data_IF_890693367852
#
_entry.id   IF_890693367852
#
_cell.length_a   1.000
_cell.length_b   1.000
_cell.length_c   1.000
_cell.angle_alpha   90.00
_cell.angle_beta   90.00
_cell.angle_gamma   90.00
#
_symmetry.space_group_name_H-M   'P 1'
#
loop_
_entity.id
_entity.type
_entity.pdbx_description
1 polymer ?
#
# COMPACT_ATOMS: atom_id res chain seq x y z
N UNK A 1 1.97 -7.04 23.48
CA UNK A 1 0.50 -5.84 23.49
C UNK A 1 0.86 -4.57 22.76
N UNK A 2 0.39 -3.92 21.87
CA UNK A 2 0.77 -2.79 21.40
C UNK A 2 -0.02 -1.89 21.90
N UNK A 3 0.77 -1.01 21.97
CA UNK A 3 0.19 1.13 22.75
C UNK A 3 -0.61 1.32 21.63
N UNK A 4 -2.00 2.36 22.16
CA UNK A 4 -2.66 2.79 21.70
C UNK A 4 -2.14 3.78 20.84
N UNK A 5 -0.42 4.42 20.92
CA UNK A 5 0.09 5.21 20.47
C UNK A 5 0.50 4.78 18.98
N UNK A 6 1.02 3.38 18.83
CA UNK A 6 2.03 2.66 18.35
C UNK A 6 0.54 2.17 17.25
N UNK A 7 -0.63 1.67 17.66
CA UNK A 7 -1.80 1.54 16.96
C UNK A 7 -2.23 2.54 15.96
N UNK A 8 -2.39 3.87 16.69
CA UNK A 8 -2.43 4.78 15.66
C UNK A 8 -1.36 5.28 14.76
N UNK A 9 -0.15 4.84 14.68
CA UNK A 9 0.88 5.10 13.71
C UNK A 9 0.82 4.20 12.48
N UNK A 10 0.53 2.63 13.20
CA UNK A 10 0.37 1.53 12.43
C UNK A 10 -1.18 1.97 11.17
N UNK A 11 -2.23 2.30 11.64
CA UNK A 11 -3.17 2.93 11.06
C UNK A 11 -2.79 3.65 10.14
N UNK A 12 -2.15 4.87 10.52
CA UNK A 12 -1.33 5.88 9.85
C UNK A 12 -0.73 5.66 8.60
N UNK A 13 -0.19 4.67 8.78
CA UNK A 13 0.98 4.08 7.85
C UNK A 13 -0.09 3.15 6.74
N UNK A 14 -0.77 2.11 7.28
CA UNK A 14 -1.61 1.26 6.53
C UNK A 14 -2.84 2.03 5.35
N UNK A 15 -2.84 3.15 6.17
CA UNK A 15 -3.62 4.48 5.04
C UNK A 15 -2.83 4.68 4.04
N UNK A 16 -1.32 4.73 4.32
CA UNK A 16 -1.16 5.58 3.17
C UNK A 16 -0.38 4.76 2.10
N UNK A 17 -0.22 3.60 3.03
CA UNK A 17 -0.09 2.38 1.98
C UNK A 17 -0.97 1.69 0.82
N UNK A 18 -2.07 2.42 1.88
CA UNK A 18 -3.54 2.17 0.52
C UNK A 18 -3.42 2.95 -0.41
N UNK A 19 -3.35 4.31 -0.10
CA UNK A 19 -3.11 5.50 -0.88
C UNK A 19 -2.34 5.03 -2.19
N UNK A 20 -1.18 5.01 -1.32
CA UNK A 20 0.14 4.68 -2.75
C UNK A 20 -0.39 3.28 -4.29
N UNK A 21 -1.26 2.42 -3.36
CA UNK A 21 -1.19 1.36 -3.89
C UNK A 21 -2.61 1.84 -5.26
N UNK A 22 -3.29 2.70 -4.68
CA UNK A 22 -4.48 3.70 -5.17
C UNK A 22 -3.65 3.92 -6.20
N UNK A 23 -2.67 5.20 -6.13
CA UNK A 23 -2.05 6.18 -6.94
C UNK A 23 -1.16 5.35 -8.25
N UNK A 24 -0.43 3.98 -7.71
CA UNK A 24 0.69 3.18 -8.22
C UNK A 24 -0.34 2.39 -9.63
N UNK A 25 -1.76 2.18 -9.02
CA UNK A 25 -2.53 1.41 -9.97
C UNK A 25 -3.17 2.16 -10.94
N UNK A 26 -3.33 3.79 -10.92
CA UNK A 26 -4.05 4.59 -11.56
C UNK A 26 -2.55 4.81 -12.28
N UNK A 27 -1.82 5.11 -11.98
CA UNK A 27 -0.26 5.96 -13.14
C UNK A 27 -0.11 4.43 -13.61
N UNK A 28 -0.10 3.23 -13.32
CA UNK A 28 0.04 1.72 -14.75
C UNK A 28 -1.10 1.61 -15.04
N UNK A 29 -1.81 2.17 -15.14
CA UNK A 29 -3.56 2.17 -16.54
C UNK A 29 -2.93 3.24 -17.58
N UNK A 30 -2.24 4.23 -16.99
CA UNK A 30 -1.77 5.60 -18.11
C UNK A 30 -0.52 5.35 -18.66
N UNK A 31 0.19 4.23 -18.45
CA UNK A 31 1.47 4.00 -18.99
C UNK A 31 1.17 3.32 -20.34
N UNK A 32 2.16 3.52 -21.29
CA UNK A 32 1.86 2.92 -22.85
C UNK A 32 2.97 1.50 -22.44
N UNK A 33 4.14 1.93 -22.06
CA UNK A 33 5.34 0.58 -21.75
C UNK A 33 4.65 -0.50 -20.94
N UNK A 34 4.59 -1.56 -21.65
CA UNK A 34 3.76 -2.85 -21.38
C UNK A 34 5.35 -3.25 -19.74
N UNK A 35 6.31 -3.13 -20.03
CA UNK A 35 7.07 -3.29 -18.51
C UNK A 35 7.14 -2.39 -17.60
N UNK A 36 6.98 -1.20 -18.00
CA UNK A 36 6.63 -0.14 -17.03
C UNK A 36 5.30 -0.45 -16.27
N UNK A 37 4.39 -0.63 -16.78
CA UNK A 37 3.18 -1.02 -16.31
C UNK A 37 3.18 -2.30 -15.41
N UNK A 38 4.07 -3.22 -15.29
CA UNK A 38 3.90 -4.63 -14.75
C UNK A 38 5.07 -4.17 -13.43
N UNK A 39 5.75 -2.91 -13.91
CA UNK A 39 6.21 -2.74 -12.61
C UNK A 39 5.71 -1.92 -11.27
N UNK A 40 5.02 -1.23 -12.00
CA UNK A 40 4.20 -0.26 -11.29
C UNK A 40 2.79 -1.33 -10.51
N UNK A 41 2.34 -2.29 -11.12
CA UNK A 41 1.62 -3.26 -10.63
C UNK A 41 2.15 -3.69 -9.38
N UNK A 42 3.58 -4.28 -9.50
CA UNK A 42 4.07 -4.82 -8.79
C UNK A 42 4.27 -4.21 -7.23
N UNK A 43 4.91 -2.76 -7.67
CA UNK A 43 4.76 -2.11 -6.54
C UNK A 43 3.55 -1.66 -5.85
N UNK A 44 2.75 -1.94 -6.60
CA UNK A 44 1.15 -1.51 -5.65
C UNK A 44 0.78 -2.46 -5.16
N UNK A 45 1.10 -3.74 -5.45
CA UNK A 45 0.75 -5.01 -4.64
C UNK A 45 1.37 -5.75 -3.54
N UNK A 46 2.64 -5.15 -3.59
CA UNK A 46 3.57 -4.70 -2.35
C UNK A 46 2.66 -4.10 -1.52
N UNK A 47 2.23 -2.37 -1.63
CA UNK A 47 1.97 -1.71 -1.20
C UNK A 47 0.71 -2.38 -0.27
N UNK A 48 0.03 -3.02 -1.03
CA UNK A 48 -1.49 -3.90 -0.46
C UNK A 48 -1.02 -4.84 0.49
N UNK A 49 -0.19 -5.73 -0.03
CA UNK A 49 0.13 -6.17 1.22
C UNK A 49 1.11 -5.91 2.48
N UNK A 50 1.64 -4.73 2.39
CA UNK A 50 2.23 -3.99 3.38
C UNK A 50 0.81 -3.67 4.73
N UNK A 51 0.01 -2.80 3.81
CA UNK A 51 -1.39 -2.70 4.29
C UNK A 51 -1.56 -4.01 5.27
N UNK A 52 -2.59 -4.89 4.65
CA UNK A 52 -2.64 -6.32 5.10
C UNK A 52 -1.58 -6.51 6.29
N UNK A 53 -0.56 -6.60 6.10
CA UNK A 53 0.10 -6.99 7.54
C UNK A 53 -0.19 -6.04 8.43
N UNK A 54 0.15 -4.50 8.49
CA UNK A 54 0.14 -3.31 9.42
C UNK A 54 -1.96 -4.01 9.67
N UNK A 55 -2.10 -4.57 9.14
CA UNK A 55 -4.11 -4.60 9.83
C UNK A 55 -4.43 -5.74 10.85
N UNK A 56 -3.05 -6.51 10.23
CA UNK A 56 -3.35 -7.72 12.06
C UNK A 56 -3.16 -7.22 13.06
N UNK A 57 -2.04 -5.66 13.16
CA UNK A 57 -1.78 -4.93 14.32
C UNK A 57 -2.98 -4.37 14.90
N UNK A 58 -4.00 -3.68 14.00
CA UNK A 58 -5.01 -2.49 13.89
C UNK A 58 -5.79 -3.11 14.29
N UNK A 59 -6.35 -4.32 13.83
CA UNK A 59 -7.62 -4.92 13.66
C UNK A 59 -8.55 -4.60 12.34
#
# INVERSE_FOLDING_TARGET
MVSKAIVKQLRQMQKNEITEYHIYTLIARRLKNEQDREILKRIALQEKAHAEIWGRYTG
#
